data_IF_830198804134
#
_entry.id   IF_830198804134
#
_cell.length_a   1.000
_cell.length_b   1.000
_cell.length_c   1.000
_cell.angle_alpha   90.00
_cell.angle_beta   90.00
_cell.angle_gamma   90.00
#
_symmetry.space_group_name_H-M   'P 1'
#
loop_
_entity.id
_entity.type
_entity.pdbx_description
1 polymer ?
#
# COMPACT_ATOMS: atom_id res chain seq x y z
N UNK A 1 3.96 0.32 21.48
CA UNK A 1 4.27 0.33 20.11
C UNK A 1 2.53 0.75 19.61
N UNK A 2 2.16 1.51 18.79
CA UNK A 2 1.19 1.63 18.29
C UNK A 2 1.16 1.62 16.72
N UNK A 3 -0.11 1.57 15.85
CA UNK A 3 0.14 1.38 14.34
C UNK A 3 -0.83 2.68 13.79
N UNK A 4 0.19 3.47 13.57
CA UNK A 4 -0.07 5.02 12.76
C UNK A 4 -0.39 4.99 11.18
N UNK A 5 -2.16 5.26 10.68
CA UNK A 5 -3.05 5.03 9.53
C UNK A 5 -3.09 5.94 8.97
N UNK A 6 -2.36 7.18 8.00
CA UNK A 6 -2.34 8.55 7.46
C UNK A 6 -3.71 8.36 7.07
N UNK A 7 -4.23 9.03 6.35
CA UNK A 7 -5.42 9.86 5.56
C UNK A 7 -5.15 9.04 4.20
N UNK A 8 -3.63 9.16 3.16
CA UNK A 8 -3.63 8.24 2.39
C UNK A 8 -3.65 6.37 2.62
N UNK A 9 -3.35 6.06 3.38
CA UNK A 9 -3.61 4.98 3.62
C UNK A 9 -2.68 4.13 3.99
N UNK A 10 -1.31 5.25 4.20
CA UNK A 10 0.33 4.36 4.57
C UNK A 10 -0.11 4.41 6.48
N UNK A 11 0.72 3.16 6.32
CA UNK A 11 0.61 2.41 7.80
C UNK A 11 1.93 2.48 8.57
N UNK A 12 2.19 3.10 9.46
CA UNK A 12 3.33 3.40 10.60
C UNK A 12 3.39 2.57 11.58
N UNK A 13 4.26 1.71 11.88
CA UNK A 13 4.58 1.60 13.30
C UNK A 13 5.26 2.42 14.25
N UNK A 14 4.38 3.19 14.99
CA UNK A 14 4.94 3.90 16.05
C UNK A 14 5.19 3.70 17.21
N UNK A 15 6.59 4.42 17.81
CA UNK A 15 6.84 3.64 19.37
C UNK A 15 7.10 5.13 19.84
N UNK A 16 6.50 4.97 21.49
CA UNK A 16 6.52 6.22 22.06
C UNK A 16 8.13 6.19 22.52
N UNK A 17 8.19 7.53 22.98
CA UNK A 17 9.47 8.11 23.50
C UNK A 17 10.30 7.60 24.80
N UNK A 18 8.66 6.77 25.29
CA UNK A 18 8.71 6.49 26.71
C UNK A 18 8.78 5.24 27.00
N UNK A 19 8.55 4.47 28.26
CA UNK A 19 7.47 2.95 28.57
C UNK A 19 6.17 3.11 27.81
N UNK A 20 5.25 4.48 27.83
CA UNK A 20 4.34 4.13 27.65
C UNK A 20 3.37 5.64 26.63
N UNK A 21 3.26 5.46 25.53
CA UNK A 21 2.57 6.66 25.17
C UNK A 21 1.88 7.72 26.30
N UNK A 22 2.42 9.20 25.81
CA UNK A 22 1.95 10.24 26.76
C UNK A 22 1.40 11.09 26.23
N UNK A 23 0.63 12.28 26.79
CA UNK A 23 -0.10 13.36 25.98
C UNK A 23 1.28 14.20 24.79
N UNK A 24 2.26 14.40 25.06
CA UNK A 24 3.25 14.79 24.62
C UNK A 24 3.73 14.18 23.09
N UNK A 25 3.23 12.91 23.27
CA UNK A 25 3.89 11.58 21.94
C UNK A 25 2.48 12.00 21.14
N UNK A 26 1.45 12.36 21.49
CA UNK A 26 0.19 12.39 20.92
C UNK A 26 -0.08 14.03 20.15
N UNK A 27 0.54 15.42 21.21
CA UNK A 27 0.79 16.40 20.63
C UNK A 27 1.97 16.42 19.04
N UNK A 28 2.65 15.72 18.85
CA UNK A 28 3.49 15.71 17.91
C UNK A 28 3.41 14.86 16.72
N UNK A 29 2.34 13.35 16.94
CA UNK A 29 2.40 12.95 16.02
C UNK A 29 0.85 13.32 15.49
N UNK A 30 -0.03 14.31 15.92
CA UNK A 30 -1.47 15.03 15.13
C UNK A 30 -0.85 16.40 15.52
N UNK A 31 0.54 17.41 15.07
CA UNK A 31 0.50 18.68 14.90
C UNK A 31 -0.44 19.07 14.11
N UNK A 32 -0.65 20.44 14.78
CA UNK A 32 -1.54 21.20 13.86
C UNK A 32 -3.33 20.57 13.90
N UNK A 33 -3.34 19.76 14.68
CA UNK A 33 -4.97 19.41 15.35
C UNK A 33 -5.11 20.06 16.15
N UNK A 34 -6.20 20.69 16.30
CA UNK A 34 -6.96 21.27 17.55
C UNK A 34 -7.63 20.67 18.85
N UNK A 35 -8.25 19.35 18.41
CA UNK A 35 -8.77 18.87 19.01
C UNK A 35 -8.69 17.04 18.58
N UNK A 36 -9.05 16.49 19.61
CA UNK A 36 -8.80 15.03 19.43
C UNK A 36 -9.70 14.36 19.79
N UNK A 37 -10.43 13.53 19.19
CA UNK A 37 -11.13 12.19 18.97
C UNK A 37 -10.53 10.37 19.58
N UNK A 38 -11.04 9.81 20.67
CA UNK A 38 -11.17 8.64 21.19
C UNK A 38 -11.93 8.06 20.96
N UNK A 39 -11.42 6.67 20.23
CA UNK A 39 -12.89 5.28 20.18
C UNK A 39 -12.13 4.49 20.93
N UNK A 40 -13.06 3.51 21.66
CA UNK A 40 -12.73 2.17 22.01
C UNK A 40 -13.07 1.19 20.96
N UNK A 41 -12.22 0.89 20.48
CA UNK A 41 -12.34 -0.31 19.28
C UNK A 41 -12.97 -2.06 20.09
N UNK A 42 -14.24 -2.41 19.36
CA UNK A 42 -14.85 -3.48 19.65
C UNK A 42 -13.63 -4.96 19.32
N UNK A 43 -13.18 -4.63 18.13
CA UNK A 43 -12.16 -5.14 17.67
C UNK A 43 -10.83 -4.43 16.67
N UNK A 44 -9.89 -5.03 17.05
CA UNK A 44 -8.94 -5.86 18.36
C UNK A 44 -9.60 -5.27 19.30
N UNK A 45 -9.41 -6.23 20.09
CA UNK A 45 -9.61 -6.04 21.68
C UNK A 45 -8.90 -5.24 21.99
N UNK A 46 -9.35 -4.70 23.75
CA UNK A 46 -8.04 -3.85 24.30
C UNK A 46 -7.13 -2.82 23.34
N UNK A 47 -8.39 -2.05 22.50
CA UNK A 47 -7.26 -1.14 21.69
C UNK A 47 -7.81 -0.22 21.80
N UNK A 48 -7.46 1.36 21.42
CA UNK A 48 -8.07 2.43 21.19
C UNK A 48 -7.42 3.04 19.90
N UNK A 49 -8.53 3.63 19.28
CA UNK A 49 -8.47 4.63 17.75
C UNK A 49 -8.19 6.06 18.93
N UNK A 50 -7.13 6.81 18.42
CA UNK A 50 -6.79 8.45 18.55
C UNK A 50 -6.71 9.10 17.22
N UNK A 51 -7.99 10.04 17.06
CA UNK A 51 -7.26 10.82 15.96
C UNK A 51 -8.27 12.13 16.07
N UNK A 52 -7.60 12.95 15.04
CA UNK A 52 -7.92 14.52 15.10
C UNK A 52 -9.54 14.56 14.95
N UNK A 53 -9.90 15.89 15.44
CA UNK A 53 -11.52 16.10 14.98
C UNK A 53 -11.77 16.99 14.24
N UNK A 54 -11.24 17.00 12.97
CA UNK A 54 -11.77 17.76 11.67
C UNK A 54 -12.92 17.05 10.69
N UNK A 55 -13.34 18.52 10.01
CA UNK A 55 -14.72 17.61 9.09
C UNK A 55 -13.82 18.21 7.74
N UNK A 56 -13.53 17.82 6.77
CA UNK A 56 -12.76 17.95 5.50
C UNK A 56 -12.56 16.47 4.55
N UNK A 57 -13.69 16.78 4.02
CA UNK A 57 -13.73 15.36 3.07
C UNK A 57 -12.09 15.36 2.20
N UNK A 58 -11.55 16.04 2.12
CA UNK A 58 -10.49 16.18 0.91
C UNK A 58 -9.46 15.07 1.83
N UNK A 59 -9.83 15.00 3.14
CA UNK A 59 -8.77 14.45 3.74
C UNK A 59 -8.90 13.18 4.19
N UNK A 60 -10.67 12.56 4.26
CA UNK A 60 -10.92 11.38 4.17
C UNK A 60 -10.19 10.07 4.11
N UNK A 61 -10.45 9.79 5.62
CA UNK A 61 -9.46 8.45 5.71
C UNK A 61 -10.05 7.03 5.97
N UNK A 62 -10.51 6.59 4.72
CA UNK A 62 -11.39 5.03 4.38
C UNK A 62 -11.46 4.25 5.19
N UNK A 63 -9.86 3.87 5.20
CA UNK A 63 -9.64 2.91 6.12
C UNK A 63 -9.82 3.28 7.31
N UNK A 64 -9.10 3.95 7.93
CA UNK A 64 -9.14 4.03 9.38
C UNK A 64 -11.00 4.55 9.54
N UNK A 65 -12.11 4.74 9.26
CA UNK A 65 -13.27 4.77 8.78
C UNK A 65 -14.15 4.22 9.10
N UNK A 66 -13.72 3.17 8.47
CA UNK A 66 -13.89 1.38 8.49
C UNK A 66 -13.67 0.78 9.56
N UNK A 67 -12.16 1.10 10.03
CA UNK A 67 -12.46 -0.03 11.34
C UNK A 67 -13.16 0.64 12.12
N UNK A 68 -13.62 1.80 12.83
CA UNK A 68 -13.86 2.80 13.83
C UNK A 68 -14.92 3.10 13.53
N UNK A 69 -16.00 2.75 12.33
CA UNK A 69 -17.43 2.73 12.02
C UNK A 69 -17.94 4.12 11.71
N UNK A 70 -16.81 5.29 11.95
CA UNK A 70 -16.57 6.60 12.60
C UNK A 70 -16.33 7.24 11.22
N UNK A 71 -16.67 8.39 10.86
CA UNK A 71 -16.11 9.65 9.39
C UNK A 71 -14.05 9.84 10.17
N UNK A 72 -13.19 9.50 9.90
CA UNK A 72 -11.90 10.23 9.84
C UNK A 72 -11.73 10.91 9.24
N UNK A 73 -11.39 11.94 9.02
CA UNK A 73 -10.68 12.91 7.85
C UNK A 73 -8.99 13.29 8.27
N UNK A 74 -8.46 12.82 9.39
CA UNK A 74 -7.08 12.70 9.34
C UNK A 74 -6.28 11.45 9.62
N UNK A 75 -5.19 11.54 9.91
CA UNK A 75 -4.41 10.19 10.35
C UNK A 75 -5.09 9.63 11.93
N UNK A 76 -5.05 8.25 12.39
CA UNK A 76 -5.59 7.67 13.13
C UNK A 76 -4.42 6.95 13.78
N UNK A 77 -4.55 7.20 15.09
CA UNK A 77 -3.21 5.99 15.99
C UNK A 77 -4.13 4.86 16.75
N UNK A 78 -3.77 3.47 16.83
CA UNK A 78 -4.36 2.65 17.24
C UNK A 78 -3.55 1.94 18.19
N UNK A 79 -3.49 1.91 19.36
CA UNK A 79 -2.63 1.66 20.55
C UNK A 79 -3.60 0.92 21.19
N UNK A 80 -2.36 -0.24 21.48
CA UNK A 80 -3.19 -1.16 22.27
C UNK A 80 -2.88 -0.88 23.95
N UNK A 81 -3.80 -1.16 25.11
CA UNK A 81 -4.25 -0.62 26.15
C UNK A 81 -2.46 -0.90 27.15
N UNK A 82 -2.01 -1.63 26.74
CA UNK A 82 -0.34 -2.11 27.46
C UNK A 82 0.42 -0.84 27.15
N UNK A 83 0.13 0.24 25.92
CA UNK A 83 0.59 1.00 25.27
C UNK A 83 0.70 1.86 26.21
N UNK A 84 -0.68 2.25 26.65
CA UNK A 84 -1.22 4.05 27.55
C UNK A 84 -0.69 4.47 28.57
N UNK A 85 -0.59 5.30 29.27
CA UNK A 85 -0.31 5.58 30.23
C UNK A 85 -1.65 4.53 31.56
N UNK A 86 -1.37 4.16 32.49
CA UNK A 86 -1.91 3.26 33.11
C UNK A 86 -2.09 4.35 34.33
N UNK A 87 -2.26 5.35 34.31
CA UNK A 87 -3.42 6.08 35.67
C UNK A 87 -4.20 6.92 34.72
N UNK A 88 -4.63 6.21 33.63
CA UNK A 88 -5.44 6.93 32.71
C UNK A 88 -6.72 5.85 32.93
N UNK A 89 -6.92 4.75 33.98
CA UNK A 89 -7.75 3.96 33.99
C UNK A 89 -8.39 3.81 32.55
N UNK A 90 -7.70 3.04 31.15
CA UNK A 90 -8.83 2.95 29.74
C UNK A 90 -9.46 1.77 30.15
N UNK A 91 -8.56 0.74 30.75
CA UNK A 91 -9.85 -0.79 30.59
C UNK A 91 -10.12 -1.56 32.08
N UNK A 92 -11.15 -1.20 31.78
CA UNK A 92 -11.37 -2.32 33.26
C UNK A 92 -12.09 -3.33 33.01
N UNK A 93 -11.55 -4.01 31.88
CA UNK A 93 -11.33 -5.40 31.54
C UNK A 93 -9.59 -5.97 31.62
N UNK A 94 -9.42 -7.08 31.66
CA UNK A 94 -8.27 -7.63 31.89
C UNK A 94 -7.82 -7.81 30.69
N UNK A 95 -6.03 -7.33 30.74
CA UNK A 95 -5.83 -8.07 29.15
C UNK A 95 -5.57 -8.68 28.66
N UNK A 96 -6.13 -9.23 27.54
CA UNK A 96 -6.56 -10.84 27.40
C UNK A 96 -5.11 -11.10 26.26
N UNK A 97 -4.91 -10.28 25.59
CA UNK A 97 -3.97 -10.33 24.18
C UNK A 97 -2.71 -9.49 25.02
N UNK A 98 -1.37 -9.82 23.72
CA UNK A 98 0.07 -8.90 23.99
C UNK A 98 -0.07 -8.00 22.53
N UNK A 99 0.51 -7.23 22.68
CA UNK A 99 0.43 -6.24 21.87
C UNK A 99 0.79 -7.19 20.21
N UNK A 100 1.70 -8.23 20.65
CA UNK A 100 1.98 -9.23 19.36
C UNK A 100 0.97 -9.39 18.41
N UNK A 101 -0.46 -9.83 19.05
CA UNK A 101 -1.62 -10.48 18.75
C UNK A 101 -2.21 -9.48 18.48
N UNK A 102 -2.33 -8.31 19.27
CA UNK A 102 -3.22 -6.71 18.56
C UNK A 102 -2.69 -6.43 17.11
N UNK A 103 -1.16 -6.47 16.97
CA UNK A 103 -0.35 -6.14 15.78
C UNK A 103 -1.18 -7.23 14.02
N UNK A 104 -0.86 -8.39 14.78
CA UNK A 104 -1.71 -9.25 14.02
C UNK A 104 -2.66 -9.36 13.57
N UNK A 105 -4.01 -9.37 14.66
CA UNK A 105 -5.27 -8.85 14.45
C UNK A 105 -5.20 -8.13 13.46
N UNK A 106 -4.57 -6.31 13.70
CA UNK A 106 -4.72 -4.83 13.25
C UNK A 106 -4.10 -5.45 11.50
N UNK A 107 -3.12 -6.12 11.41
CA UNK A 107 -3.04 -6.67 10.04
C UNK A 107 -4.11 -7.54 8.97
N UNK A 108 -4.48 -8.32 9.87
CA UNK A 108 -5.96 -9.00 9.24
C UNK A 108 -6.69 -8.49 9.19
N UNK A 109 -7.32 -7.32 9.80
CA UNK A 109 -8.24 -6.11 9.68
C UNK A 109 -7.88 -5.42 8.60
N UNK A 110 -6.49 -4.81 8.07
CA UNK A 110 -6.26 -3.94 6.97
C UNK A 110 -6.29 -4.90 5.67
N UNK A 111 -5.60 -5.96 6.06
CA UNK A 111 -5.59 -6.79 4.63
C UNK A 111 -6.92 -7.17 4.29
N UNK A 112 -8.23 -7.45 5.38
CA UNK A 112 -9.59 -7.67 4.70
C UNK A 112 -9.88 -6.08 4.43
N UNK A 113 -10.12 -5.35 4.87
CA UNK A 113 -10.12 -3.87 4.30
C UNK A 113 -10.00 -3.68 2.79
N UNK A 114 -8.78 -3.94 2.64
CA UNK A 114 -8.26 -3.79 1.29
C UNK A 114 -8.87 -4.45 0.34
N UNK A 115 -8.55 -6.04 0.70
CA UNK A 115 -9.71 -6.78 0.14
C UNK A 115 -10.73 -6.53 -0.30
N UNK A 116 -11.75 -6.04 1.07
CA UNK A 116 -13.29 -5.10 0.16
C UNK A 116 -12.58 -4.01 -0.69
N UNK A 117 -11.99 -3.40 -0.56
CA UNK A 117 -11.35 -1.85 -1.59
C UNK A 117 -11.65 -2.76 -2.98
N UNK A 118 -10.26 -3.74 -2.94
CA UNK A 118 -10.13 -4.11 -3.86
C UNK A 118 -11.35 -4.80 -5.03
N UNK A 119 -12.39 -5.45 -4.10
CA UNK A 119 -13.51 -6.19 -4.70
C UNK A 119 -14.17 -5.06 -5.03
N UNK A 120 -14.47 -4.34 -4.02
CA UNK A 120 -15.88 -2.86 -4.73
C UNK A 120 -14.72 -1.85 -5.79
N UNK A 121 -14.08 -1.75 -6.31
CA UNK A 121 -13.51 -1.53 -7.77
C UNK A 121 -14.44 -2.41 -8.37
N UNK A 122 -15.08 -1.43 -9.23
CA UNK A 122 -15.79 -2.10 -10.32
C UNK A 122 -14.56 -2.80 -10.91
N UNK A 123 -15.16 -3.73 -11.88
CA UNK A 123 -14.56 -5.36 -11.97
C UNK A 123 -13.91 -5.11 -13.80
N UNK A 124 -14.36 -3.42 -14.02
CA UNK A 124 -12.84 -3.07 -14.70
C UNK A 124 -11.69 -2.23 -14.14
N UNK A 125 -11.23 -2.28 -12.90
CA UNK A 125 -10.10 -1.42 -12.29
C UNK A 125 -9.21 -2.98 -12.41
N UNK A 126 -8.07 -2.58 -12.65
CA UNK A 126 -7.11 -3.82 -12.31
C UNK A 126 -6.75 -4.18 -10.88
N UNK A 127 -6.95 -5.25 -10.79
CA UNK A 127 -7.07 -6.53 -9.55
C UNK A 127 -5.11 -6.25 -9.14
N UNK A 128 -5.16 -5.88 -7.60
CA UNK A 128 -3.69 -5.81 -7.09
C UNK A 128 -3.61 -6.47 -5.87
N UNK A 129 -2.47 -7.18 -5.88
CA UNK A 129 -2.48 -7.72 -4.98
C UNK A 129 -1.27 -6.99 -3.63
N UNK A 130 -1.85 -6.98 -2.45
CA UNK A 130 -0.84 -6.20 -1.51
C UNK A 130 0.32 -6.82 -0.70
N UNK A 131 1.72 -6.65 -1.43
CA UNK A 131 2.48 -7.25 -1.20
C UNK A 131 3.50 -6.88 0.43
N UNK A 132 3.32 -5.28 0.90
CA UNK A 132 3.88 -5.10 2.20
C UNK A 132 4.21 -3.39 1.89
N UNK A 133 4.50 -2.75 2.67
CA UNK A 133 5.19 -1.31 2.88
C UNK A 133 6.52 -0.85 2.21
N UNK A 134 7.03 -0.13 1.83
CA UNK A 134 8.57 0.48 1.83
C UNK A 134 9.38 1.39 3.02
N UNK A 135 10.20 1.68 3.31
CA UNK A 135 10.61 1.91 4.03
C UNK A 135 10.27 3.32 4.04
N UNK A 136 9.90 4.24 3.34
CA UNK A 136 9.67 5.62 2.97
C UNK A 136 7.96 5.13 3.23
N UNK A 137 6.99 3.91 3.27
CA UNK A 137 6.13 3.83 4.40
C UNK A 137 4.83 3.60 2.92
N UNK A 138 5.18 3.47 1.61
CA UNK A 138 4.45 3.66 0.71
C UNK A 138 3.90 2.15 0.95
N UNK A 139 2.43 1.82 0.34
CA UNK A 139 1.92 0.98 0.02
C UNK A 139 2.44 -0.10 -1.30
N UNK A 140 2.93 -0.95 -1.07
CA UNK A 140 3.53 -1.87 -2.40
C UNK A 140 2.56 -2.67 -2.68
N UNK A 141 1.94 -2.71 -3.99
CA UNK A 141 1.19 -3.53 -4.74
C UNK A 141 1.91 -4.26 -5.71
N UNK A 142 1.40 -5.49 -5.87
CA UNK A 142 1.84 -6.50 -6.94
C UNK A 142 0.92 -6.42 -8.14
N UNK A 143 1.23 -6.42 -9.36
CA UNK A 143 0.68 -6.58 -10.59
C UNK A 143 0.55 -7.80 -11.21
N UNK A 144 -0.46 -8.74 -11.22
CA UNK A 144 0.01 -9.49 -12.44
C UNK A 144 -0.86 -9.40 -13.95
N UNK A 145 -0.59 -9.06 -14.55
CA UNK A 145 -1.21 -9.12 -16.15
C UNK A 145 -2.51 -10.54 -16.35
N UNK A 146 -1.84 -11.63 -16.10
CA UNK A 146 -2.55 -13.10 -16.22
C UNK A 146 -3.81 -13.47 -15.57
N UNK A 147 -3.91 -12.18 -14.23
CA UNK A 147 -4.30 -12.47 -12.97
C UNK A 147 -5.91 -11.52 -13.22
N UNK A 148 -5.69 -10.78 -14.19
CA UNK A 148 -6.54 -9.91 -14.37
C UNK A 148 -8.28 -9.81 -14.59
N UNK A 149 -9.14 -10.00 -14.40
CA UNK A 149 -10.69 -10.36 -14.93
C UNK A 149 -10.80 -9.12 -16.24
N UNK A 150 -11.70 -10.19 -17.07
CA UNK A 150 -11.94 -10.07 -18.77
C UNK A 150 -12.11 -8.66 -18.62
N UNK A 151 -12.91 -7.74 -18.23
CA UNK A 151 -13.40 -6.94 -18.19
C UNK A 151 -12.13 -5.72 -18.29
N UNK A 152 -11.27 -6.12 -17.12
CA UNK A 152 -10.02 -5.05 -17.42
C UNK A 152 -9.76 -4.77 -19.09
N UNK A 153 -9.77 -6.01 -19.71
CA UNK A 153 -9.39 -6.29 -20.89
C UNK A 153 -10.13 -5.27 -22.19
N UNK A 154 -11.14 -4.83 -21.81
CA UNK A 154 -11.93 -3.97 -22.62
C UNK A 154 -11.01 -2.79 -23.31
N UNK A 155 -11.34 -2.52 -24.23
CA UNK A 155 -10.67 -1.43 -24.99
C UNK A 155 -10.66 0.29 -24.32
N UNK A 156 -11.27 0.15 -23.76
CA UNK A 156 -11.63 1.26 -22.91
C UNK A 156 -10.93 1.56 -21.65
N UNK A 157 -10.89 0.81 -21.04
CA UNK A 157 -10.18 0.58 -19.59
C UNK A 157 -8.63 -0.01 -20.16
N UNK A 158 -7.94 -1.03 -20.62
CA UNK A 158 -6.74 -1.39 -20.83
C UNK A 158 -6.15 -0.25 -21.53
N UNK A 159 -6.52 0.34 -22.55
CA UNK A 159 -6.06 1.72 -23.21
C UNK A 159 -5.44 2.36 -22.13
N UNK A 160 -6.41 2.93 -21.47
CA UNK A 160 -6.05 3.87 -20.52
C UNK A 160 -4.88 3.50 -19.59
N UNK A 161 -4.74 2.37 -19.22
CA UNK A 161 -4.36 1.70 -18.01
C UNK A 161 -2.65 1.91 -19.10
N UNK A 162 -2.89 1.56 -20.04
CA UNK A 162 -1.72 1.12 -20.91
C UNK A 162 -1.01 2.53 -21.04
N UNK A 163 -1.69 3.26 -21.41
CA UNK A 163 -1.15 4.49 -22.02
C UNK A 163 -0.31 5.78 -20.43
N UNK A 164 -1.32 5.45 -19.23
CA UNK A 164 -0.69 6.22 -17.84
C UNK A 164 0.40 5.07 -17.83
N UNK A 165 0.53 3.90 -17.81
CA UNK A 165 1.97 2.86 -17.38
C UNK A 165 2.76 3.48 -18.08
N UNK A 166 2.77 3.67 -20.19
CA UNK A 166 3.62 3.90 -20.37
C UNK A 166 4.51 5.23 -20.14
N UNK A 167 3.35 6.10 -20.43
CA UNK A 167 3.30 7.52 -20.05
C UNK A 167 4.35 8.04 -18.59
N UNK A 168 4.39 6.90 -17.52
CA UNK A 168 5.26 6.61 -16.04
C UNK A 168 6.65 6.15 -16.59
N UNK A 169 6.79 4.80 -16.97
CA UNK A 169 7.86 3.97 -18.16
C UNK A 169 8.84 5.44 -18.69
N UNK A 170 8.10 6.18 -19.86
CA UNK A 170 9.03 6.98 -20.19
C UNK A 170 9.34 8.04 -19.44
N UNK A 171 8.99 8.47 -18.86
CA UNK A 171 9.67 9.31 -17.83
C UNK A 171 10.46 8.77 -16.46
N UNK A 172 10.46 7.12 -16.18
CA UNK A 172 10.63 6.42 -14.74
C UNK A 172 11.73 5.32 -15.70
N UNK A 173 12.98 5.33 -16.04
CA UNK A 173 14.06 4.42 -16.24
C UNK A 173 13.83 3.50 -15.32
N UNK A 174 13.24 2.15 -16.19
CA UNK A 174 13.47 0.70 -14.92
C UNK A 174 14.76 0.03 -15.23
N UNK A 175 15.52 0.36 -14.28
CA UNK A 175 17.07 0.20 -14.26
C UNK A 175 17.44 -0.85 -13.26
N UNK A 176 16.19 -1.08 -12.45
CA UNK A 176 16.24 -2.21 -10.80
C UNK A 176 15.11 -2.98 -10.49
N UNK A 177 15.08 -3.61 -10.24
CA UNK A 177 14.07 -4.54 -8.99
C UNK A 177 13.75 -3.87 -8.20
N UNK A 178 12.39 -3.97 -7.85
CA UNK A 178 11.00 -4.31 -8.47
C UNK A 178 10.69 -3.38 -9.69
N UNK A 179 10.53 -4.52 -10.93
CA UNK A 179 9.69 -3.90 -12.35
C UNK A 179 8.74 -2.41 -11.99
N UNK A 180 8.89 -1.26 -11.58
CA UNK A 180 7.77 -0.44 -11.06
C UNK A 180 7.12 -0.28 -12.51
N UNK A 181 5.56 -0.18 -12.09
CA UNK A 181 5.03 0.41 -13.04
C UNK A 181 3.86 1.98 -12.70
N UNK A 182 3.94 2.28 -11.45
CA UNK A 182 3.11 3.81 -11.13
C UNK A 182 3.83 3.52 -10.02
N UNK A 183 4.00 4.67 -9.60
CA UNK A 183 4.36 5.50 -8.18
C UNK A 183 4.05 7.04 -7.75
N UNK A 184 3.23 6.90 -6.82
CA UNK A 184 2.95 8.47 -6.05
C UNK A 184 3.37 8.55 -4.70
N UNK A 185 2.68 9.39 -3.82
CA UNK A 185 2.87 9.79 -2.82
C UNK A 185 2.68 8.53 -1.41
N UNK A 186 1.54 7.73 -2.39
CA UNK A 186 0.63 6.64 -1.52
C UNK A 186 1.34 5.52 -1.72
N UNK A 187 1.13 5.17 -3.28
CA UNK A 187 1.49 3.32 -3.71
C UNK A 187 2.59 3.60 -4.48
N UNK A 188 2.83 2.17 -4.54
CA UNK A 188 4.07 1.58 -5.55
C UNK A 188 3.53 0.44 -6.06
N UNK A 189 3.13 0.55 -7.59
CA UNK A 189 2.54 -0.85 -8.33
C UNK A 189 3.57 -1.54 -8.64
N UNK A 190 3.86 -2.79 -8.66
CA UNK A 190 5.29 -3.34 -9.28
C UNK A 190 5.15 -4.37 -9.59
N UNK A 191 5.99 -5.07 -11.07
CA UNK A 191 6.03 -6.42 -11.28
C UNK A 191 6.95 -7.38 -11.22
N UNK A 192 6.54 -8.45 -10.54
CA UNK A 192 7.97 -9.41 -9.68
C UNK A 192 8.33 -9.78 -11.77
N UNK A 193 9.86 -9.94 -11.41
CA UNK A 193 10.48 -10.14 -12.37
C UNK A 193 9.97 -11.07 -13.44
N UNK A 194 9.80 -12.35 -12.93
CA UNK A 194 9.36 -13.21 -13.98
C UNK A 194 8.21 -13.02 -14.37
N UNK A 195 7.29 -12.26 -14.73
CA UNK A 195 5.95 -11.92 -14.93
C UNK A 195 6.27 -10.38 -15.83
N UNK A 196 7.04 -9.60 -16.01
CA UNK A 196 7.71 -8.42 -16.42
C UNK A 196 7.30 -8.57 -18.08
N UNK A 197 8.08 -9.66 -18.75
CA UNK A 197 8.17 -9.69 -20.11
C UNK A 197 6.09 -10.17 -20.90
N UNK A 198 5.94 -10.88 -19.71
CA UNK A 198 4.13 -11.00 -20.19
C UNK A 198 3.64 -9.87 -20.64
N UNK A 199 4.15 -8.99 -19.37
CA UNK A 199 3.66 -7.63 -18.98
C UNK A 199 3.39 -6.52 -20.33
N UNK A 200 4.94 -6.93 -20.64
CA UNK A 200 5.59 -5.88 -21.69
C UNK A 200 5.23 -5.89 -23.24
N UNK A 201 5.06 -7.60 -23.15
CA UNK A 201 4.27 -8.19 -24.33
C UNK A 201 3.19 -7.80 -24.58
N UNK A 202 2.14 -7.59 -24.02
CA UNK A 202 0.34 -7.30 -23.40
C UNK A 202 0.77 -6.02 -23.83
N UNK A 203 1.44 -5.08 -23.39
CA UNK A 203 1.05 -3.43 -23.65
C UNK A 203 1.69 -3.25 -25.14
N UNK A 204 2.66 -4.07 -25.52
CA UNK A 204 3.37 -3.83 -26.60
C UNK A 204 2.17 -3.84 -27.69
N UNK A 205 2.15 -5.19 -27.77
CA UNK A 205 0.28 -5.91 -28.81
C UNK A 205 -0.86 -4.92 -29.14
N UNK A 206 -0.43 -4.36 -27.84
CA UNK A 206 -1.83 -3.04 -27.63
C UNK A 206 -1.57 -1.69 -28.25
N UNK A 207 -0.05 -1.45 -28.16
CA UNK A 207 -0.11 -0.13 -29.33
C UNK A 207 0.34 -0.54 -30.61
N UNK A 208 0.54 -1.71 -30.89
CA UNK A 208 0.92 -2.03 -32.34
C UNK A 208 -0.28 -2.34 -32.79
N UNK A 209 -1.43 -2.60 -32.51
CA UNK A 209 -2.87 -2.38 -32.74
C UNK A 209 -3.23 -0.62 -33.42
N UNK A 210 -3.01 -0.22 -33.00
CA UNK A 210 -3.07 1.78 -32.84
C UNK A 210 -1.62 2.34 -33.86
N UNK A 211 -0.81 1.25 -34.45
CA UNK A 211 -0.06 2.58 -35.21
C UNK A 211 0.96 3.10 -34.62
N UNK A 212 0.79 3.04 -33.24
CA UNK A 212 1.90 3.73 -32.67
C UNK A 212 3.42 3.16 -32.20
N UNK A 213 4.09 3.05 -33.50
CA UNK A 213 5.44 2.52 -34.16
C UNK A 213 6.42 3.28 -32.64
N UNK A 214 6.14 4.44 -32.85
CA UNK A 214 7.22 5.15 -31.34
C UNK A 214 7.11 4.65 -30.42
N UNK A 215 6.03 4.76 -29.59
CA UNK A 215 5.51 3.67 -28.48
C UNK A 215 6.07 2.43 -28.55
N UNK A 216 5.97 1.61 -29.38
CA UNK A 216 5.87 0.32 -29.41
C UNK A 216 7.62 0.17 -29.93
N UNK A 217 8.58 1.19 -30.38
CA UNK A 217 9.85 1.02 -30.24
C UNK A 217 10.50 1.18 -28.73
N UNK A 218 10.08 1.75 -28.07
CA UNK A 218 10.17 1.98 -26.47
C UNK A 218 9.78 1.00 -25.76
N UNK A 219 8.83 0.87 -25.60
CA UNK A 219 8.66 -0.46 -24.94
C UNK A 219 9.37 -1.80 -25.56
N UNK A 220 9.11 -1.90 -26.86
CA UNK A 220 10.36 -3.41 -27.40
C UNK A 220 11.80 -2.98 -26.71
N UNK A 221 12.17 -1.69 -27.01
CA UNK A 221 13.54 -1.46 -25.87
C UNK A 221 14.11 -1.81 -24.81
N UNK A 222 12.53 -1.34 -24.16
CA UNK A 222 12.31 -1.16 -22.34
C UNK A 222 12.60 -2.91 -22.12
N UNK A 223 11.77 -4.12 -22.80
CA UNK A 223 11.84 -5.45 -22.88
C UNK A 223 12.87 -5.62 -23.22
N UNK A 224 13.65 -5.76 -23.96
CA UNK A 224 15.15 -6.01 -24.26
C UNK A 224 16.18 -5.99 -22.90
N UNK A 225 16.14 -4.61 -22.74
CA UNK A 225 17.35 -3.93 -21.32
C UNK A 225 16.64 -4.63 -20.35
N UNK A 226 15.60 -5.01 -20.12
CA UNK A 226 14.91 -6.26 -19.00
C UNK A 226 15.03 -7.38 -19.34
N UNK A 227 15.13 -8.09 -20.23
CA UNK A 227 15.90 -9.67 -20.28
C UNK A 227 17.40 -9.37 -20.03
N UNK A 228 18.32 -8.17 -20.07
CA UNK A 228 19.68 -8.41 -20.26
C UNK A 228 19.89 -7.81 -18.87
N UNK A 229 19.21 -7.53 -18.19
CA UNK A 229 19.23 -7.46 -16.67
C UNK A 229 19.02 -8.95 -16.02
N UNK A 230 17.76 -9.59 -16.60
CA UNK A 230 17.52 -11.26 -15.97
C UNK A 230 18.85 -11.94 -16.39
N UNK A 231 19.68 -11.70 -17.63
CA UNK A 231 20.24 -13.03 -18.29
C UNK A 231 21.59 -12.78 -17.29
N UNK A 232 22.12 -11.19 -17.22
CA UNK A 232 23.21 -11.10 -16.62
C UNK A 232 23.08 -11.70 -15.07
N UNK A 233 22.08 -11.21 -14.05
CA UNK A 233 21.37 -12.11 -12.74
C UNK A 233 22.15 -13.60 -12.58
N UNK A 234 21.20 -14.09 -13.84
CA UNK A 234 21.49 -15.80 -14.08
C UNK A 234 22.87 -16.28 -14.46
N UNK A 235 24.08 -15.56 -14.95
CA UNK A 235 25.18 -15.69 -15.29
C UNK A 235 26.16 -15.36 -14.07
N UNK A 236 25.75 -14.03 -12.93
CA UNK A 236 26.48 -14.46 -11.90
C UNK A 236 26.01 -15.35 -10.90
N UNK A 237 24.64 -15.56 -10.38
CA UNK A 237 25.01 -16.76 -9.67
C UNK A 237 24.97 -18.46 -9.99
N UNK A 238 25.40 -18.41 -11.28
CA UNK A 238 26.02 -19.72 -11.76
C UNK A 238 27.63 -19.68 -11.80
N UNK A 239 28.09 -18.09 -11.49
CA UNK A 239 29.66 -18.24 -11.10
C UNK A 239 29.83 -18.27 -9.59
N UNK A 240 28.97 -17.58 -8.68
CA UNK A 240 28.79 -17.71 -6.96
C UNK A 240 28.57 -19.16 -6.45
N UNK A 241 27.75 -19.71 -7.48
CA UNK A 241 27.06 -21.00 -6.56
C UNK A 241 27.99 -22.66 -7.23
N UNK A 242 29.23 -22.76 -7.92
CA UNK A 242 30.23 -23.23 -8.34
C UNK A 242 31.54 -23.27 -6.65
N UNK A 243 31.17 -23.54 -5.68
CA UNK A 243 32.23 -23.76 -4.55
C UNK A 243 31.37 -24.55 -3.47
#
# INVERSE_FOLDING_TARGET
MAILIYSNGILEEYKSKNLVFSERDFFEIFKNVEKFRSYRLMFPINSWCLCGDVDNDESYNFIASKITGEKICTRALFIHDSEINPEWKISDDVLFNDYKKFYEDMKTLLFDIATEINESVPGYAPTLEPIGTTPDKKILFSFDIKQQPKEFYSPEIFDKFAERTYQYLAKNKQVKEPFTIFSDDKAIIAIETPKVNDFLTAILEKFQTREEYEICTNIASMRDEWDKIIKMKKTSLDKNGKK
#
